data_IF_802532322366
#
_entry.id   IF_802532322366
#
_cell.length_a   1.000
_cell.length_b   1.000
_cell.length_c   1.000
_cell.angle_alpha   90.00
_cell.angle_beta   90.00
_cell.angle_gamma   90.00
#
_symmetry.space_group_name_H-M   'P 1'
#
loop_
_entity.id
_entity.type
_entity.pdbx_description
1 polymer ?
#
# COMPACT_ATOMS: atom_id res chain seq x y z
N UNK A 1 15.09 24.29 1.99
CA UNK A 1 13.95 24.15 2.93
C UNK A 1 13.73 22.58 2.87
N UNK A 2 13.66 21.91 3.95
CA UNK A 2 12.47 20.22 3.69
C UNK A 2 11.34 20.63 3.88
N UNK A 3 10.87 19.98 2.73
CA UNK A 3 9.44 19.95 2.92
C UNK A 3 8.96 19.53 4.15
N UNK A 4 8.08 20.23 4.82
CA UNK A 4 7.91 19.91 5.98
C UNK A 4 6.55 18.77 6.21
N UNK A 5 7.03 17.44 5.99
CA UNK A 5 6.18 16.46 5.89
C UNK A 5 4.43 16.75 6.40
N UNK A 6 3.74 16.32 5.75
CA UNK A 6 2.14 16.76 6.47
C UNK A 6 1.06 15.85 5.42
N UNK A 7 0.46 15.05 6.53
CA UNK A 7 -0.45 14.26 5.82
C UNK A 7 -2.20 14.63 6.15
N UNK A 8 -2.66 15.67 5.25
CA UNK A 8 -3.69 16.17 5.21
C UNK A 8 -5.11 15.87 5.45
N UNK A 9 -4.78 14.81 4.73
CA UNK A 9 -6.39 13.70 4.43
C UNK A 9 -6.37 12.72 6.30
N UNK A 10 -5.13 12.14 6.45
CA UNK A 10 -5.67 11.18 7.51
C UNK A 10 -5.73 12.39 8.34
N UNK A 11 -5.18 13.67 8.79
CA UNK A 11 -5.44 14.49 9.36
C UNK A 11 -6.76 14.99 9.90
N UNK A 12 -7.25 15.43 8.87
CA UNK A 12 -8.87 15.62 8.72
C UNK A 12 -9.41 14.44 9.16
N UNK A 13 -9.50 13.19 8.68
CA UNK A 13 -9.93 12.12 8.86
C UNK A 13 -10.01 11.87 10.31
N UNK A 14 -8.87 11.66 11.03
CA UNK A 14 -8.61 11.69 12.84
C UNK A 14 -9.33 12.99 13.31
N UNK A 15 -9.32 13.76 13.19
CA UNK A 15 -10.26 14.82 13.73
C UNK A 15 -11.66 14.75 13.49
N UNK A 16 -12.41 14.26 12.34
CA UNK A 16 -13.66 13.82 12.49
C UNK A 16 -13.81 12.91 12.94
N UNK A 17 -13.21 11.89 13.13
CA UNK A 17 -13.33 10.47 13.93
C UNK A 17 -13.22 10.68 15.44
N UNK A 18 -12.22 11.34 15.99
CA UNK A 18 -12.27 12.66 17.00
C UNK A 18 -13.20 12.62 17.79
N UNK A 19 -14.16 13.55 17.04
CA UNK A 19 -15.40 14.23 17.15
C UNK A 19 -16.97 13.28 17.47
N UNK A 20 -16.75 12.97 16.43
CA UNK A 20 -17.96 12.03 15.85
C UNK A 20 -18.21 10.23 16.27
N UNK A 21 -16.80 10.13 16.85
CA UNK A 21 -16.99 8.73 17.13
C UNK A 21 -18.05 7.60 16.48
N UNK A 22 -18.14 7.92 15.10
CA UNK A 22 -19.47 6.60 14.18
C UNK A 22 -18.58 5.89 13.62
N UNK A 23 -19.19 4.52 13.15
CA UNK A 23 -18.19 3.75 12.55
C UNK A 23 -18.44 4.14 10.94
N UNK A 24 -18.90 4.98 10.44
CA UNK A 24 -18.74 5.71 8.81
C UNK A 24 -17.14 7.07 9.32
N UNK A 25 -16.69 7.58 10.32
CA UNK A 25 -16.03 8.15 10.34
C UNK A 25 -14.81 7.59 10.60
N UNK A 26 -14.89 6.14 11.33
CA UNK A 26 -14.18 5.14 11.44
C UNK A 26 -13.70 4.25 10.20
N UNK A 27 -14.32 3.91 9.84
CA UNK A 27 -13.81 3.92 7.82
C UNK A 27 -13.63 4.34 7.07
N UNK A 28 -13.59 5.69 6.94
CA UNK A 28 -12.88 7.11 6.31
C UNK A 28 -11.43 7.24 6.93
N UNK A 29 -11.94 7.27 8.19
CA UNK A 29 -10.01 6.67 9.03
C UNK A 29 -9.63 5.54 8.26
N UNK A 30 -9.51 4.98 8.40
CA UNK A 30 -9.28 3.69 7.96
C UNK A 30 -8.73 3.58 6.74
N UNK A 31 -9.66 3.82 5.90
CA UNK A 31 -8.82 4.28 4.54
C UNK A 31 -8.19 5.20 4.02
N UNK A 32 -8.26 6.55 4.68
CA UNK A 32 -7.32 7.23 5.07
C UNK A 32 -5.36 6.79 5.31
N UNK A 33 -5.78 5.90 5.99
CA UNK A 33 -4.62 5.24 7.02
C UNK A 33 -4.14 4.59 5.65
N UNK A 34 -4.48 3.81 5.19
CA UNK A 34 -3.95 2.62 4.07
C UNK A 34 -3.79 2.82 2.91
N UNK A 35 -4.16 4.52 2.56
CA UNK A 35 -4.02 4.75 1.46
C UNK A 35 -2.82 5.90 1.04
N UNK A 36 -2.55 6.51 2.32
CA UNK A 36 -1.61 7.50 2.35
C UNK A 36 -0.58 7.21 2.93
N UNK A 37 0.54 8.10 2.94
CA UNK A 37 2.17 7.90 3.99
C UNK A 37 1.89 8.58 5.15
N UNK A 38 2.75 8.36 5.99
CA UNK A 38 2.88 8.58 7.38
C UNK A 38 4.38 8.50 7.47
N UNK A 39 4.68 8.87 9.25
CA UNK A 39 5.66 9.04 9.67
C UNK A 39 5.87 8.39 10.26
N UNK A 40 7.20 7.43 10.91
CA UNK A 40 7.78 6.40 11.47
C UNK A 40 8.89 6.30 12.11
N UNK A 41 9.23 6.99 14.10
CA UNK A 41 10.13 7.34 14.15
C UNK A 41 11.18 5.55 14.18
N UNK A 42 12.11 5.86 13.75
CA UNK A 42 13.46 4.77 13.59
C UNK A 42 14.67 5.31 13.64
N UNK A 43 15.19 4.17 13.68
CA UNK A 43 16.76 4.22 14.19
C UNK A 43 17.87 2.86 13.24
N UNK A 44 18.81 3.85 12.61
CA UNK A 44 19.41 3.00 11.47
C UNK A 44 20.83 2.77 12.39
N UNK A 45 21.61 1.62 11.40
CA UNK A 45 22.80 1.37 11.92
C UNK A 45 24.12 2.00 11.54
N UNK A 46 23.72 2.83 10.10
CA UNK A 46 24.52 3.39 9.24
C UNK A 46 24.22 4.36 8.43
N UNK A 47 24.65 5.35 8.52
CA UNK A 47 24.34 7.10 8.27
C UNK A 47 23.49 6.86 7.00
N UNK A 48 22.24 7.35 6.11
CA UNK A 48 22.45 7.61 5.07
C UNK A 48 22.84 8.46 4.20
N UNK A 49 23.19 8.24 2.84
CA UNK A 49 23.50 9.28 1.88
C UNK A 49 22.31 9.94 1.74
N UNK A 50 22.89 11.17 0.90
CA UNK A 50 22.17 11.97 0.11
C UNK A 50 22.00 12.20 -1.59
N UNK A 51 20.72 11.76 -2.29
CA UNK A 51 21.01 11.60 -3.47
C UNK A 51 20.64 13.34 -3.97
N UNK A 52 21.04 14.06 -5.12
CA UNK A 52 21.18 15.02 -5.59
C UNK A 52 19.45 16.02 -5.36
N UNK A 53 18.92 15.35 -5.13
CA UNK A 53 17.17 15.12 -4.51
C UNK A 53 17.04 15.65 -3.36
N UNK A 54 18.35 15.35 -2.67
CA UNK A 54 18.41 15.83 -1.36
C UNK A 54 17.56 14.37 -0.59
N UNK A 55 16.85 13.04 -1.24
CA UNK A 55 16.35 12.16 -0.21
C UNK A 55 17.78 11.31 -0.13
N UNK A 56 17.22 10.46 1.23
CA UNK A 56 17.66 9.55 1.80
C UNK A 56 18.26 8.49 1.28
N UNK A 57 19.61 7.59 0.95
CA UNK A 57 19.97 6.43 0.33
C UNK A 57 20.11 5.71 1.32
N UNK A 58 20.23 4.99 1.63
CA UNK A 58 20.81 3.94 2.70
C UNK A 58 21.21 2.53 2.09
N UNK A 59 22.36 2.55 2.59
CA UNK A 59 23.00 1.26 2.02
C UNK A 59 22.40 0.15 1.86
N UNK A 60 23.09 -0.89 1.19
CA UNK A 60 22.46 -2.05 1.14
C UNK A 60 22.95 -2.91 2.71
N UNK A 61 21.68 -3.78 3.16
CA UNK A 61 22.33 -4.70 4.38
C UNK A 61 22.02 -3.38 5.64
N UNK A 62 21.64 -2.17 5.41
CA UNK A 62 21.04 -0.93 6.64
C UNK A 62 20.15 -1.76 7.68
N UNK A 63 20.80 -2.08 9.00
CA UNK A 63 19.72 -2.90 9.89
C UNK A 63 18.79 -1.47 10.29
N UNK A 64 17.37 -1.36 10.11
CA UNK A 64 16.32 -0.44 10.90
C UNK A 64 15.87 -1.25 12.07
N UNK A 65 15.80 0.01 13.15
CA UNK A 65 15.09 -0.65 14.14
C UNK A 65 13.87 0.47 14.46
N UNK A 66 12.38 0.07 14.22
CA UNK A 66 11.24 0.62 14.59
C UNK A 66 11.06 1.45 16.36
N UNK A 67 10.92 2.02 16.31
CA UNK A 67 10.41 3.05 17.93
C UNK A 67 9.24 2.22 18.27
N UNK A 68 9.44 1.84 19.80
CA UNK A 68 8.05 1.46 20.33
C UNK A 68 7.55 2.56 21.63
N UNK A 69 6.24 2.57 21.56
CA UNK A 69 5.79 3.74 22.65
C UNK A 69 5.22 2.12 23.51
N UNK A 70 5.21 2.45 25.08
CA UNK A 70 4.60 1.60 25.90
C UNK A 70 3.16 2.83 26.78
N UNK A 71 2.22 1.92 26.92
CA UNK A 71 1.18 2.59 28.04
C UNK A 71 1.44 2.53 29.31
N UNK A 72 0.70 3.07 29.95
CA UNK A 72 1.18 2.41 32.08
C UNK A 72 0.88 1.38 31.95
N UNK A 73 0.47 0.29 31.66
CA UNK A 73 0.21 -0.84 31.76
C UNK A 73 1.32 -1.67 31.06
N UNK A 74 2.26 -1.34 30.67
CA UNK A 74 2.94 -1.84 30.16
C UNK A 74 3.10 -2.03 28.30
N UNK A 75 2.08 -1.91 27.92
CA UNK A 75 1.78 -2.74 26.44
C UNK A 75 2.39 -1.82 25.36
N UNK A 76 2.86 -2.21 24.67
CA UNK A 76 4.08 -1.54 23.60
C UNK A 76 3.00 -1.61 22.36
N UNK A 77 3.13 -0.40 21.80
CA UNK A 77 2.88 -0.47 19.97
C UNK A 77 3.84 0.33 19.32
N UNK A 78 3.31 0.35 18.42
CA UNK A 78 4.10 1.12 17.14
C UNK A 78 3.52 2.50 16.57
N UNK A 79 4.05 3.70 17.26
CA UNK A 79 4.08 4.76 16.88
C UNK A 79 3.92 5.14 14.93
N UNK A 80 2.52 5.82 15.32
CA UNK A 80 2.35 6.45 13.47
C UNK A 80 2.26 7.65 13.58
N UNK A 81 2.80 8.87 13.07
CA UNK A 81 2.61 10.12 12.76
C UNK A 81 1.92 10.78 11.82
N UNK A 82 1.14 11.34 11.68
CA UNK A 82 0.64 12.26 10.55
C UNK A 82 1.62 13.35 10.12
N UNK A 83 2.08 14.15 10.78
CA UNK A 83 2.86 15.05 10.47
C UNK A 83 4.43 15.27 11.22
N UNK A 84 5.06 16.13 11.08
CA UNK A 84 6.43 16.19 11.70
C UNK A 84 6.46 16.56 12.44
N UNK A 85 4.75 17.73 12.88
CA UNK A 85 4.76 18.40 13.94
C UNK A 85 3.59 17.70 15.47
N UNK A 86 3.35 16.21 14.83
CA UNK A 86 3.21 15.04 15.22
C UNK A 86 3.83 14.26 16.05
N UNK A 87 5.35 14.34 15.39
CA UNK A 87 6.09 13.85 15.57
C UNK A 87 7.41 13.96 16.93
N UNK A 88 7.03 15.99 16.94
CA UNK A 88 7.49 16.45 17.49
C UNK A 88 7.22 16.65 19.06
N UNK A 89 5.71 16.62 19.17
CA UNK A 89 5.64 15.90 20.24
C UNK A 89 6.01 15.30 21.26
N UNK A 90 6.17 14.21 20.56
CA UNK A 90 7.13 12.93 21.17
C UNK A 90 8.48 13.33 21.77
N UNK A 91 8.97 13.91 21.10
CA UNK A 91 10.54 14.51 21.18
C UNK A 91 10.42 15.99 20.71
N UNK A 92 11.01 16.81 21.94
CA UNK A 92 11.01 17.91 22.02
C UNK A 92 12.86 18.18 21.59
N UNK A 93 13.61 17.21 22.10
CA UNK A 93 15.06 17.89 22.56
C UNK A 93 15.64 16.89 21.13
N UNK A 94 15.33 15.89 20.74
CA UNK A 94 16.51 15.02 19.97
C UNK A 94 16.15 15.09 18.02
N UNK A 95 17.44 15.03 17.42
CA UNK A 95 16.66 14.51 16.33
C UNK A 95 16.61 13.28 16.27
N UNK A 96 15.04 13.83 15.91
CA UNK A 96 14.00 11.83 15.78
C UNK A 96 14.18 11.58 14.48
N UNK A 97 14.99 10.59 13.93
CA UNK A 97 15.21 9.81 12.61
C UNK A 97 13.62 9.25 12.55
N UNK A 98 13.06 9.89 11.32
CA UNK A 98 12.01 9.24 10.71
C UNK A 98 12.16 8.81 9.42
N UNK A 99 11.18 7.45 8.94
CA UNK A 99 11.05 6.89 7.64
C UNK A 99 9.22 7.53 7.50
N UNK A 100 9.14 8.42 6.01
CA UNK A 100 7.73 8.11 5.31
C UNK A 100 7.55 6.72 4.53
N UNK A 101 7.12 6.20 5.30
CA UNK A 101 6.34 4.94 4.92
C UNK A 101 4.73 4.83 4.55
N UNK A 102 4.56 4.14 3.36
CA UNK A 102 3.26 3.43 2.85
C UNK A 102 2.83 2.34 4.44
N UNK A 103 1.61 2.72 4.03
CA UNK A 103 0.95 1.25 4.70
C UNK A 103 1.63 -0.04 4.11
N UNK A 104 1.42 -0.38 3.02
CA UNK A 104 2.30 -1.79 2.08
C UNK A 104 3.80 -2.07 3.04
N UNK A 105 4.61 -1.00 3.19
CA UNK A 105 5.96 -1.08 3.31
C UNK A 105 5.85 -1.14 4.96
N UNK A 106 4.85 -1.25 5.50
CA UNK A 106 4.90 -0.84 7.22
C UNK A 106 4.23 -2.07 7.86
N UNK A 107 3.51 -2.84 7.22
CA UNK A 107 2.53 -4.13 7.45
C UNK A 107 3.66 -4.73 7.72
N UNK A 108 4.88 -5.21 7.11
CA UNK A 108 5.66 -6.60 7.02
C UNK A 108 6.13 -6.26 8.89
N UNK A 109 6.70 -5.38 8.94
CA UNK A 109 7.41 -5.10 10.24
C UNK A 109 6.11 -5.29 11.20
N UNK A 110 5.23 -4.86 10.85
CA UNK A 110 4.00 -5.04 11.93
C UNK A 110 3.64 -6.42 11.92
N UNK A 111 3.56 -7.29 10.88
CA UNK A 111 3.36 -8.95 11.34
C UNK A 111 4.57 -9.81 11.61
N UNK A 112 5.96 -8.81 11.24
CA UNK A 112 6.94 -9.88 12.44
C UNK A 112 6.66 -9.32 13.82
N UNK A 113 6.37 -8.29 14.57
CA UNK A 113 5.83 -7.79 15.94
C UNK A 113 4.68 -8.26 16.31
N UNK A 114 4.20 -9.08 15.84
CA UNK A 114 2.52 -9.46 16.48
C UNK A 114 2.68 -9.82 17.31
N UNK A 115 3.34 -10.69 18.22
CA UNK A 115 3.97 -11.10 19.46
C UNK A 115 4.02 -10.44 20.93
N UNK A 116 4.53 -9.34 20.03
CA UNK A 116 5.31 -8.24 20.89
C UNK A 116 4.99 -6.56 21.09
N UNK A 117 3.67 -6.55 20.16
CA UNK A 117 3.06 -5.59 20.06
C UNK A 117 1.54 -5.33 20.58
N UNK A 118 0.77 -4.33 20.75
CA UNK A 118 -0.90 -4.64 20.76
C UNK A 118 -1.42 -4.23 19.45
N UNK A 119 -0.67 -3.16 18.97
CA UNK A 119 -1.08 -2.36 17.89
C UNK A 119 -0.79 -1.46 17.57
N UNK A 120 -0.73 -0.30 16.45
CA UNK A 120 -0.15 0.62 16.23
C UNK A 120 -1.07 1.98 16.78
N UNK A 121 -0.31 2.77 17.34
CA UNK A 121 -1.25 4.28 17.70
C UNK A 121 -0.57 5.76 17.06
N UNK A 122 -1.80 6.21 15.82
CA UNK A 122 -1.72 7.33 15.76
C UNK A 122 -1.63 8.28 16.62
N UNK A 123 -0.74 9.46 15.86
CA UNK A 123 -0.23 10.83 16.55
C UNK A 123 -1.21 10.47 18.27
N UNK A 124 -0.28 10.08 18.77
CA UNK A 124 -0.19 8.91 20.33
C UNK A 124 -0.02 10.26 21.55
N UNK A 125 0.32 11.93 21.15
CA UNK A 125 0.73 13.36 21.38
C UNK A 125 -0.85 14.04 21.27
N UNK A 126 -1.54 13.17 20.40
CA UNK A 126 -2.57 14.54 19.84
C UNK A 126 -4.11 13.56 19.55
N UNK A 127 -3.78 13.00 18.17
CA UNK A 127 -5.82 12.24 18.07
C UNK A 127 -5.65 11.01 18.83
N UNK A 128 -4.53 10.34 19.41
CA UNK A 128 -4.46 9.39 20.12
C UNK A 128 -5.25 8.01 19.59
N UNK A 129 -5.27 7.65 18.33
CA UNK A 129 -5.98 6.68 17.52
C UNK A 129 -5.15 5.48 17.44
N UNK A 130 -5.90 4.33 18.52
CA UNK A 130 -5.45 3.12 18.59
C UNK A 130 -6.24 1.82 17.86
N UNK A 131 -5.13 1.74 16.99
CA UNK A 131 -5.62 0.11 15.84
C UNK A 131 -4.75 -1.32 16.76
N UNK A 132 -5.87 -1.55 17.17
CA UNK A 132 -5.59 -2.94 17.52
C UNK A 132 -4.84 -3.86 16.40
N UNK A 133 -4.13 -5.13 16.89
CA UNK A 133 -3.23 -6.05 15.72
C UNK A 133 -4.29 -6.90 14.67
N UNK A 134 -5.25 -7.36 15.78
CA UNK A 134 -6.49 -8.26 15.54
C UNK A 134 -6.89 -7.24 14.23
N UNK A 135 -7.19 -5.98 14.11
CA UNK A 135 -8.15 -5.13 12.93
C UNK A 135 -6.91 -5.25 12.00
N UNK A 136 -5.81 -5.15 12.35
CA UNK A 136 -4.84 -4.67 11.15
C UNK A 136 -4.48 -5.90 10.50
N UNK A 137 -4.31 -7.22 10.42
CA UNK A 137 -4.43 -8.13 10.24
C UNK A 137 -5.78 -8.68 9.62
N UNK A 138 -6.83 -8.54 10.26
CA UNK A 138 -8.51 -8.51 9.36
C UNK A 138 -8.26 -7.32 7.67
N UNK A 139 -7.71 -6.17 7.91
CA UNK A 139 -7.81 -5.01 6.97
C UNK A 139 -6.44 -5.86 5.83
N UNK A 140 -5.42 -6.00 6.55
CA UNK A 140 -4.85 -6.36 5.59
C UNK A 140 -5.12 -7.78 4.23
N UNK A 141 -5.90 -8.68 5.39
CA UNK A 141 -6.33 -9.56 4.53
C UNK A 141 -7.61 -9.42 3.53
N UNK A 142 -8.49 -8.45 4.14
CA UNK A 142 -9.42 -7.91 3.15
C UNK A 142 -9.03 -6.77 2.07
N UNK A 143 -7.90 -6.55 2.25
CA UNK A 143 -7.70 -5.78 0.87
C UNK A 143 -7.01 -6.19 -0.15
N UNK A 144 -6.58 -7.64 0.35
CA UNK A 144 -6.06 -8.78 -1.14
C UNK A 144 -7.72 -8.96 -1.91
N UNK A 145 -8.71 -8.96 -0.91
CA UNK A 145 -10.03 -9.15 -1.68
C UNK A 145 -10.83 -7.69 -2.58
N UNK A 146 -10.11 -6.74 -2.63
CA UNK A 146 -10.37 -5.84 -3.17
C UNK A 146 -10.13 -5.80 -4.48
N UNK A 147 -10.43 -6.81 -5.22
CA UNK A 147 -10.83 -7.07 -6.73
C UNK A 147 -12.28 -6.09 -6.71
N UNK A 148 -12.55 -4.65 -6.94
CA UNK A 148 -13.58 -4.20 -7.71
C UNK A 148 -13.77 -4.41 -8.68
N UNK A 149 -15.15 -5.59 -9.03
CA UNK A 149 -15.83 -5.66 -9.87
C UNK A 149 -16.43 -4.11 -10.26
N UNK A 150 -16.07 -3.52 -11.03
CA UNK A 150 -16.76 -2.21 -11.80
C UNK A 150 -17.07 -2.81 -13.23
N UNK A 151 -18.14 -3.05 -12.89
CA UNK A 151 -18.90 -2.94 -14.58
C UNK A 151 -18.71 -2.22 -15.56
N UNK A 152 -18.04 -2.61 -16.73
CA UNK A 152 -17.02 -1.70 -17.56
C UNK A 152 -18.85 -1.40 -18.53
N UNK A 153 -19.75 -0.35 -18.07
CA UNK A 153 -21.07 -0.08 -19.00
C UNK A 153 -20.47 0.28 -20.53
N UNK A 154 -21.60 -0.37 -21.40
CA UNK A 154 -20.75 0.50 -22.95
C UNK A 154 -21.57 2.26 -22.91
N UNK A 155 -20.15 2.25 -23.25
CA UNK A 155 -19.90 3.82 -23.53
C UNK A 155 -19.03 4.35 -22.33
N UNK A 156 -18.25 3.57 -20.91
CA UNK A 156 -17.77 4.27 -20.21
C UNK A 156 -16.36 4.41 -21.21
N UNK A 157 -15.36 5.68 -20.89
CA UNK A 157 -13.96 5.86 -21.20
C UNK A 157 -13.10 5.22 -20.60
N UNK A 158 -12.89 3.72 -20.51
CA UNK A 158 -11.24 3.27 -20.10
C UNK A 158 -10.09 4.04 -20.59
N UNK A 159 -10.03 4.71 -19.34
CA UNK A 159 -8.14 5.89 -19.67
C UNK A 159 -7.75 4.50 -19.22
N UNK A 160 -6.46 3.85 -20.32
CA UNK A 160 -5.54 3.28 -19.87
C UNK A 160 -3.72 4.28 -20.13
N UNK A 161 -2.95 3.76 -19.24
CA UNK A 161 -1.33 4.37 -19.58
C UNK A 161 -0.67 3.34 -19.44
N UNK A 162 0.51 3.19 -19.60
CA UNK A 162 1.60 2.13 -18.94
C UNK A 162 1.99 3.10 -17.52
N UNK A 163 2.93 2.21 -16.67
CA UNK A 163 3.14 2.68 -15.71
C UNK A 163 4.11 4.07 -15.71
N UNK A 164 4.03 5.21 -15.43
CA UNK A 164 4.73 6.01 -15.54
C UNK A 164 6.22 5.71 -14.59
N UNK A 165 5.85 5.01 -13.66
CA UNK A 165 7.24 5.29 -12.86
C UNK A 165 7.94 3.28 -12.51
N UNK A 166 8.94 3.31 -12.55
CA UNK A 166 10.06 1.87 -12.50
C UNK A 166 8.66 1.20 -11.44
N UNK A 167 8.11 0.04 -11.87
CA UNK A 167 7.19 -1.17 -11.40
C UNK A 167 7.96 -2.31 -11.17
N UNK A 168 8.96 -2.74 -10.88
CA UNK A 168 9.85 -3.82 -11.13
C UNK A 168 9.41 -4.97 -10.45
N UNK A 169 9.10 -4.94 -9.11
CA UNK A 169 8.73 -5.19 -7.87
C UNK A 169 7.35 -6.05 -8.18
N UNK A 170 6.89 -5.37 -8.54
CA UNK A 170 5.55 -5.54 -9.12
C UNK A 170 5.20 -6.25 -10.26
N UNK A 171 6.01 -5.95 -11.48
CA UNK A 171 6.57 -6.84 -12.49
C UNK A 171 6.94 -8.64 -11.91
N UNK A 172 7.66 -7.94 -11.35
CA UNK A 172 8.70 -9.29 -10.63
C UNK A 172 7.60 -10.13 -10.05
N UNK A 173 6.71 -9.68 -9.46
CA UNK A 173 5.61 -10.83 -8.64
C UNK A 173 4.69 -11.15 -9.56
N UNK A 174 4.24 -10.40 -11.01
CA UNK A 174 3.34 -11.00 -11.49
C UNK A 174 3.70 -11.76 -12.57
N UNK A 175 5.29 -11.92 -12.53
CA UNK A 175 5.67 -13.09 -12.94
C UNK A 175 5.79 -14.49 -12.18
N UNK A 176 6.20 -14.69 -11.20
CA UNK A 176 6.62 -15.20 -10.46
C UNK A 176 4.66 -16.01 -10.02
N UNK A 177 4.05 -15.27 -9.81
CA UNK A 177 2.52 -16.04 -10.16
C UNK A 177 2.36 -16.54 -11.44
N UNK A 178 2.80 -15.68 -12.27
CA UNK A 178 1.98 -16.43 -13.78
C UNK A 178 2.58 -17.53 -13.99
N UNK A 179 4.28 -17.71 -13.54
CA UNK A 179 4.81 -19.39 -13.43
C UNK A 179 4.36 -20.39 -12.68
N UNK A 180 3.66 -20.12 -11.54
CA UNK A 180 2.94 -20.90 -10.48
C UNK A 180 2.08 -21.79 -10.78
N UNK A 181 1.09 -21.10 -11.58
CA UNK A 181 -0.35 -21.43 -12.29
C UNK A 181 -0.40 -21.35 -13.70
N UNK A 182 -0.44 -22.67 -13.62
CA UNK A 182 -0.69 -23.16 -15.25
C UNK A 182 -1.78 -23.17 -16.44
N UNK A 183 -2.67 -22.56 -15.45
CA UNK A 183 -3.87 -22.11 -16.50
C UNK A 183 -3.66 -20.51 -17.03
N UNK A 184 -2.73 -19.52 -16.38
CA UNK A 184 -2.50 -18.15 -17.07
C UNK A 184 -1.15 -18.41 -18.32
N UNK A 185 -2.17 -18.04 -19.58
CA UNK A 185 -1.03 -17.84 -20.52
C UNK A 185 -0.46 -16.25 -20.84
N UNK A 186 -0.94 -15.86 -20.20
CA UNK A 186 -0.15 -13.87 -20.43
C UNK A 186 -0.55 -13.12 -19.34
N UNK A 187 -0.14 -12.31 -18.52
CA UNK A 187 -0.32 -11.12 -17.77
C UNK A 187 0.18 -9.38 -18.60
N UNK A 188 -0.96 -8.95 -18.48
CA UNK A 188 -0.87 -7.57 -19.09
C UNK A 188 -0.94 -6.44 -17.75
N UNK A 189 0.21 -5.50 -17.94
CA UNK A 189 -0.31 -4.41 -16.75
C UNK A 189 0.17 -2.99 -16.99
N UNK A 190 -1.76 -2.15 -16.85
CA UNK A 190 -1.50 -1.02 -16.91
C UNK A 190 -2.07 -0.42 -15.95
N UNK A 191 -1.78 0.72 -15.61
CA UNK A 191 -2.76 1.57 -15.18
C UNK A 191 -4.08 2.54 -15.46
N UNK A 192 -5.33 1.97 -14.89
CA UNK A 192 -6.50 3.03 -15.15
C UNK A 192 -6.53 4.57 -14.22
N UNK A 193 -6.80 5.55 -14.93
CA UNK A 193 -6.71 6.53 -14.40
C UNK A 193 -8.67 7.38 -14.45
N UNK A 194 -8.75 7.18 -13.33
CA UNK A 194 -9.90 7.60 -12.82
C UNK A 194 -10.14 9.61 -12.91
N UNK A 195 -10.72 10.35 -13.26
CA UNK A 195 -10.56 11.60 -13.13
C UNK A 195 -11.12 12.06 -11.38
N UNK A 196 -10.13 12.37 -11.12
CA UNK A 196 -10.57 13.05 -9.02
C UNK A 196 -10.27 11.71 -8.12
N UNK A 197 -9.70 10.72 -8.78
CA UNK A 197 -9.59 9.48 -8.18
C UNK A 197 -8.59 8.95 -8.51
N UNK A 198 -7.64 8.29 -7.28
CA UNK A 198 -6.45 7.48 -6.95
C UNK A 198 -6.63 6.62 -8.44
N UNK A 199 -5.45 6.83 -9.09
CA UNK A 199 -5.16 5.58 -10.13
C UNK A 199 -4.75 4.32 -9.41
N UNK A 200 -5.44 2.75 -10.20
CA UNK A 200 -5.45 1.68 -10.38
C UNK A 200 -4.37 0.88 -11.27
N UNK A 201 -4.19 -0.41 -10.32
CA UNK A 201 -3.39 -1.08 -11.46
C UNK A 201 -4.23 -1.78 -12.20
N UNK A 202 -4.40 -1.92 -13.52
CA UNK A 202 -5.53 -2.74 -14.24
C UNK A 202 -4.33 -3.58 -15.09
N UNK A 203 -5.29 -5.08 -14.35
CA UNK A 203 -4.96 -6.20 -15.15
C UNK A 203 -5.54 -6.74 -16.19
N UNK A 204 -4.71 -7.21 -17.28
CA UNK A 204 -5.65 -8.24 -17.97
C UNK A 204 -5.08 -9.35 -18.31
N UNK A 205 -5.69 -10.70 -17.78
CA UNK A 205 -5.26 -11.84 -17.97
C UNK A 205 -5.63 -12.84 -18.68
N UNK A 206 -4.72 -13.33 -19.62
CA UNK A 206 -5.50 -14.33 -20.51
C UNK A 206 -5.04 -15.68 -20.05
N UNK A 207 -5.99 -16.55 -19.80
CA UNK A 207 -5.83 -17.73 -19.33
C UNK A 207 -7.22 -19.05 -19.86
N UNK A 208 -6.27 -20.37 -20.01
CA UNK A 208 -7.03 -20.96 -20.32
C UNK A 208 -8.89 -21.36 -19.85
N UNK A 209 -9.00 -20.83 -18.96
CA UNK A 209 -10.13 -21.04 -18.49
C UNK A 209 -10.55 -19.41 -17.60
N UNK A 210 -11.35 -18.73 -17.46
CA UNK A 210 -11.75 -17.97 -16.57
C UNK A 210 -12.12 -18.35 -15.21
N UNK A 211 -11.49 -17.93 -14.62
CA UNK A 211 -11.71 -18.16 -13.08
C UNK A 211 -10.93 -16.82 -12.23
N UNK A 212 -12.43 -16.94 -11.43
CA UNK A 212 -12.16 -15.71 -10.70
C UNK A 212 -11.28 -15.78 -9.35
N UNK A 213 -11.15 -17.27 -8.81
CA UNK A 213 -10.28 -17.38 -7.63
C UNK A 213 -8.80 -16.92 -7.73
N UNK A 214 -8.56 -17.27 -9.43
CA UNK A 214 -7.13 -17.06 -9.47
C UNK A 214 -6.83 -15.95 -9.31
N UNK A 215 -7.91 -15.09 -10.24
CA UNK A 215 -7.64 -13.96 -10.31
C UNK A 215 -7.57 -12.54 -8.52
N UNK A 216 -8.69 -13.39 -8.36
CA UNK A 216 -7.97 -12.82 -6.66
C UNK A 216 -7.25 -12.68 -5.77
N UNK A 217 -6.38 -14.48 -6.34
CA UNK A 217 -5.39 -14.63 -5.36
C UNK A 217 -4.37 -14.19 -6.31
N UNK A 218 -4.23 -13.77 -7.49
CA UNK A 218 -2.55 -12.70 -7.60
C UNK A 218 -3.13 -11.47 -7.52
N UNK A 219 -4.43 -10.81 -7.19
CA UNK A 219 -4.34 -9.40 -6.59
C UNK A 219 -3.72 -9.58 -5.02
N UNK A 220 -3.97 -10.41 -3.87
CA UNK A 220 -3.57 -10.81 -2.84
C UNK A 220 -2.00 -11.06 -3.03
N UNK A 221 -1.70 -11.66 -3.80
CA UNK A 221 -0.15 -12.18 -4.12
C UNK A 221 0.92 -10.99 -4.52
N UNK A 222 -0.04 -9.49 -5.21
CA UNK A 222 0.31 -8.52 -5.79
C UNK A 222 0.53 -7.45 -4.59
N UNK A 223 -0.44 -7.18 -3.86
CA UNK A 223 -0.64 -6.26 -3.39
C UNK A 223 0.55 -5.95 -2.09
N UNK A 224 1.61 -6.67 -1.24
CA UNK A 224 2.69 -5.81 -0.86
C UNK A 224 3.71 -5.19 -1.88
N UNK A 225 3.43 -5.43 -2.96
CA UNK A 225 4.25 -4.77 -4.18
C UNK A 225 3.45 -3.39 -4.99
N UNK A 226 1.83 -3.38 -4.80
CA UNK A 226 1.11 -2.43 -5.68
C UNK A 226 1.48 -1.11 -5.35
N UNK A 227 2.24 -1.02 -4.64
CA UNK A 227 2.76 1.03 -4.48
C UNK A 227 1.66 1.46 -3.97
N UNK A 228 0.77 0.84 -3.10
CA UNK A 228 -0.46 1.54 -2.66
C UNK A 228 -2.06 1.72 -3.51
N UNK A 229 -1.71 1.03 -4.46
CA UNK A 229 -2.75 1.09 -5.36
C UNK A 229 -3.69 0.04 -5.61
N UNK A 230 -4.79 -0.05 -5.64
CA UNK A 230 -5.64 -1.24 -5.81
C UNK A 230 -5.23 -1.93 -7.42
N UNK A 231 -6.13 -3.12 -7.59
CA UNK A 231 -6.35 -3.48 -8.74
C UNK A 231 -7.19 -3.67 -9.16
N UNK A 232 -7.35 -3.67 -10.54
CA UNK A 232 -8.78 -4.18 -11.32
C UNK A 232 -8.48 -5.12 -12.03
N UNK A 233 -9.35 -6.15 -12.62
CA UNK A 233 -9.37 -6.79 -13.35
C UNK A 233 -9.82 -7.08 -14.83
N UNK A 234 -9.46 -7.74 -15.86
CA UNK A 234 -9.99 -8.03 -17.21
C UNK A 234 -9.81 -9.21 -17.44
N UNK A 235 -10.80 -10.76 -18.03
CA UNK A 235 -10.35 -11.37 -18.73
C UNK A 235 -10.07 -11.25 -19.75
N UNK A 236 -9.06 -11.64 -20.30
CA UNK A 236 -8.06 -12.08 -21.50
C UNK A 236 -9.80 -12.48 -23.00
N UNK A 237 -10.36 -13.29 -22.33
CA UNK A 237 -10.91 -13.85 -23.19
C UNK A 237 -12.50 -12.47 -23.61
N UNK A 238 -12.52 -11.41 -23.32
CA UNK A 238 -13.69 -10.31 -23.44
C UNK A 238 -13.03 -9.53 -24.73
N UNK A 239 -13.94 -8.82 -25.89
CA UNK A 239 -13.48 -7.95 -26.34
C UNK A 239 -12.64 -7.07 -26.65
N UNK A 240 -12.86 -6.31 -25.28
CA UNK A 240 -12.20 -4.97 -24.91
C UNK A 240 -11.27 -5.68 -24.64
N UNK A 241 -10.48 -6.97 -23.45
CA UNK A 241 -9.30 -7.17 -23.12
C UNK A 241 -8.22 -7.65 -24.66
N UNK A 242 -8.83 -8.33 -25.42
CA UNK A 242 -8.42 -8.61 -26.79
C UNK A 242 -8.14 -7.28 -27.27
N UNK A 243 -8.49 -6.54 -27.42
CA UNK A 243 -7.90 -5.02 -28.10
C UNK A 243 -6.35 -4.14 -27.07
N UNK A 244 -6.60 -4.47 -26.01
CA UNK A 244 -5.72 -4.24 -25.41
C UNK A 244 -4.70 -4.81 -25.10
N UNK A 245 -4.70 -6.04 -24.95
CA UNK A 245 -3.75 -7.21 -25.44
C UNK A 245 -2.81 -6.94 -26.98
N UNK A 246 -3.43 -6.46 -27.84
CA UNK A 246 -3.04 -6.33 -29.18
C UNK A 246 -2.25 -5.25 -29.26
N UNK A 247 -2.31 -3.96 -27.99
CA UNK A 247 -1.70 -3.17 -28.30
C UNK A 247 -0.46 -2.34 -27.13
N UNK A 248 -0.07 -3.80 -26.48
CA UNK A 248 0.22 -3.93 -24.75
C UNK A 248 1.48 -5.02 -25.28
N UNK A 249 2.71 -4.42 -24.54
CA UNK A 249 3.73 -5.73 -24.50
C UNK A 249 3.12 -6.39 -22.76
N UNK A 250 3.10 -7.80 -22.80
CA UNK A 250 3.10 -8.32 -22.07
C UNK A 250 3.56 -8.19 -20.62
N UNK A 251 3.14 -8.77 -19.58
CA UNK A 251 4.58 -8.38 -18.40
C UNK A 251 4.65 -9.68 -18.14
N UNK A 252 3.92 -10.81 -18.49
CA UNK A 252 4.33 -12.70 -17.93
C UNK A 252 3.49 -12.67 -19.60
N UNK A 253 4.45 -13.87 -20.20
CA UNK A 253 3.94 -15.12 -21.17
C UNK A 253 4.87 -15.79 -20.65
N UNK A 254 3.84 -17.20 -20.68
CA UNK A 254 4.11 -18.45 -20.55
C UNK A 254 4.80 -19.25 -21.48
N UNK A 255 6.01 -19.70 -21.00
CA UNK A 255 6.70 -19.97 -21.96
C UNK A 255 6.56 -21.77 -22.10
N UNK A 256 5.93 -22.24 -23.26
CA UNK A 256 5.67 -23.81 -23.58
C UNK A 256 6.89 -24.15 -24.07
N UNK A 257 7.61 -25.12 -22.88
CA UNK A 257 8.51 -25.85 -23.46
C UNK A 257 7.79 -27.24 -24.23
#
# INVERSE_FOLDING_TARGET
MVNEFKNEKLQETLIVFNREKTDSAFRNLLDAFISTNFLIPAQWDKDPSRNEKGVLVFEPNTQFQLSLIQNDKGDSFFPVFSSMDQLKKWDQDSEIHSLVMTYNQYMPFVKMALNQIHGIVIDPFGANVLLDCNLLVELDKNRGSQVSENPIHKGDSLKLRDPISSVTELQRAICEFGDSHSDILSIYLKERIVKDQPSHWFLVVDMINDDKQTIQDLGNFCTPVSYGKGFEFMFGSMELAKKIMADTIPTYVKVTK
#
